data_IF_279372278136
#
_entry.id   IF_279372278136
#
_cell.length_a   1.000
_cell.length_b   1.000
_cell.length_c   1.000
_cell.angle_alpha   90.00
_cell.angle_beta   90.00
_cell.angle_gamma   90.00
#
_symmetry.space_group_name_H-M   'P 1'
#
loop_
_entity.id
_entity.type
_entity.pdbx_description
1 polymer ?
#
# COMPACT_ATOMS: atom_id res chain seq x y z
N UNK A 1 -66.25 -54.55 -32.07
CA UNK A 1 -65.20 -53.97 -31.02
C UNK A 1 -63.78 -55.34 -30.88
N UNK A 2 -64.35 -56.66 -31.15
CA UNK A 2 -63.57 -57.48 -30.66
C UNK A 2 -61.93 -57.41 -32.36
N UNK A 3 -62.69 -57.15 -33.22
CA UNK A 3 -62.14 -57.24 -34.48
C UNK A 3 -60.93 -56.06 -34.64
N UNK A 4 -61.32 -55.17 -34.19
CA UNK A 4 -61.25 -53.97 -34.11
C UNK A 4 -59.64 -53.76 -32.33
N UNK A 5 -60.00 -54.85 -31.72
CA UNK A 5 -58.75 -54.86 -30.82
C UNK A 5 -57.84 -55.92 -31.44
N UNK A 6 -58.20 -56.64 -32.15
CA UNK A 6 -57.31 -57.93 -32.69
C UNK A 6 -56.71 -57.21 -34.09
N UNK A 7 -56.67 -56.02 -33.94
CA UNK A 7 -56.16 -55.15 -35.02
C UNK A 7 -56.54 -55.59 -36.73
N UNK A 8 -57.91 -56.20 -37.01
CA UNK A 8 -58.45 -56.68 -38.11
C UNK A 8 -58.63 -55.76 -39.15
N UNK A 9 -59.76 -54.76 -37.78
CA UNK A 9 -60.39 -53.07 -38.62
C UNK A 9 -59.53 -51.83 -37.58
N UNK A 10 -59.71 -50.83 -38.72
CA UNK A 10 -58.80 -49.97 -38.40
C UNK A 10 -60.01 -49.33 -37.01
N UNK A 11 -61.34 -48.79 -37.38
CA UNK A 11 -61.57 -48.50 -35.72
C UNK A 11 -63.51 -49.14 -35.94
N UNK A 12 -63.72 -48.90 -35.01
CA UNK A 12 -65.44 -48.94 -34.88
C UNK A 12 -65.96 -48.05 -34.56
N UNK A 13 -67.31 -47.65 -35.54
CA UNK A 13 -68.49 -46.20 -35.09
C UNK A 13 -69.43 -46.96 -34.44
N UNK A 14 -69.94 -46.46 -33.08
CA UNK A 14 -71.36 -46.52 -32.05
C UNK A 14 -71.33 -45.36 -31.61
N UNK A 15 -72.45 -45.58 -31.03
CA UNK A 15 -73.19 -44.74 -30.37
C UNK A 15 -72.36 -44.65 -28.82
N UNK A 16 -72.40 -42.88 -28.51
CA UNK A 16 -71.09 -43.28 -27.15
C UNK A 16 -71.65 -44.02 -26.28
N UNK A 17 -73.02 -44.42 -25.97
CA UNK A 17 -73.77 -45.41 -25.22
C UNK A 17 -72.75 -46.76 -25.21
N UNK A 18 -73.04 -47.37 -26.25
CA UNK A 18 -72.87 -48.85 -26.23
C UNK A 18 -71.45 -48.71 -26.61
N UNK A 19 -70.71 -47.69 -27.04
CA UNK A 19 -68.75 -47.55 -26.89
C UNK A 19 -68.52 -47.52 -25.55
N UNK A 20 -69.21 -46.92 -25.18
CA UNK A 20 -68.35 -46.51 -23.68
C UNK A 20 -69.02 -47.80 -22.72
N UNK A 21 -70.01 -48.52 -22.91
CA UNK A 21 -70.51 -49.62 -22.03
C UNK A 21 -69.39 -51.10 -22.17
N UNK A 22 -69.00 -51.36 -23.70
CA UNK A 22 -68.10 -51.45 -24.04
C UNK A 22 -67.06 -51.96 -23.92
N UNK A 23 -66.39 -50.48 -23.59
CA UNK A 23 -65.31 -50.25 -23.63
C UNK A 23 -64.63 -50.68 -21.45
N UNK A 24 -65.86 -50.43 -20.81
CA UNK A 24 -65.80 -50.35 -19.26
C UNK A 24 -65.92 -51.83 -19.18
N UNK A 25 -66.64 -52.62 -20.01
CA UNK A 25 -66.81 -54.27 -19.56
C UNK A 25 -66.30 -54.99 -19.67
N UNK A 26 -65.51 -54.93 -21.22
CA UNK A 26 -65.22 -55.76 -21.97
C UNK A 26 -63.91 -55.65 -22.79
N UNK A 27 -63.63 -54.16 -22.86
CA UNK A 27 -62.03 -53.76 -23.46
C UNK A 27 -61.06 -52.70 -22.69
N UNK A 28 -61.52 -52.63 -21.45
CA UNK A 28 -60.91 -51.91 -20.45
C UNK A 28 -59.59 -51.74 -20.73
N UNK A 29 -59.00 -50.70 -21.02
CA UNK A 29 -57.10 -50.45 -21.07
C UNK A 29 -57.11 -51.03 -22.59
N UNK A 30 -57.83 -51.33 -23.14
CA UNK A 30 -57.71 -51.97 -24.16
C UNK A 30 -58.11 -50.93 -25.66
N UNK A 31 -58.68 -50.30 -25.81
CA UNK A 31 -59.42 -49.53 -26.86
C UNK A 31 -59.28 -48.42 -26.56
N UNK A 32 -59.63 -47.39 -26.83
CA UNK A 32 -59.81 -46.34 -26.73
C UNK A 32 -60.66 -45.33 -27.72
N UNK A 33 -61.63 -44.56 -27.14
CA UNK A 33 -61.73 -43.24 -27.96
C UNK A 33 -61.22 -42.12 -28.77
N UNK A 34 -60.89 -41.84 -29.75
CA UNK A 34 -59.87 -41.57 -30.48
C UNK A 34 -60.98 -39.90 -31.15
N UNK A 35 -62.03 -39.76 -31.00
CA UNK A 35 -63.34 -39.02 -31.65
C UNK A 35 -64.40 -39.02 -31.33
N UNK A 36 -64.91 -37.65 -31.72
CA UNK A 36 -66.61 -37.96 -31.73
C UNK A 36 -66.95 -37.33 -33.04
N UNK A 37 -68.03 -37.83 -33.70
CA UNK A 37 -69.19 -36.83 -34.42
C UNK A 37 -69.28 -35.64 -34.31
N UNK A 38 -69.73 -34.83 -34.98
CA UNK A 38 -70.27 -33.35 -34.29
C UNK A 38 -72.17 -33.16 -34.66
N UNK A 39 -72.70 -34.31 -35.23
CA UNK A 39 -74.30 -34.44 -35.08
C UNK A 39 -74.21 -35.64 -34.34
N UNK A 40 -75.50 -34.90 -33.25
CA UNK A 40 -76.26 -35.52 -32.73
C UNK A 40 -77.65 -36.24 -32.53
N UNK A 41 -77.46 -37.35 -33.11
CA UNK A 41 -78.67 -38.30 -32.98
C UNK A 41 -79.44 -38.56 -31.79
N UNK A 42 -80.61 -37.85 -31.90
CA UNK A 42 -81.31 -38.23 -30.63
C UNK A 42 -81.66 -39.66 -29.99
N UNK A 43 -81.69 -40.70 -29.53
CA UNK A 43 -81.90 -41.71 -28.77
C UNK A 43 -83.25 -41.79 -28.95
N UNK A 44 -83.91 -42.82 -30.20
CA UNK A 44 -85.38 -43.55 -29.56
C UNK A 44 -85.72 -44.58 -29.44
N UNK A 45 -86.66 -45.31 -28.63
CA UNK A 45 -87.36 -46.52 -28.88
C UNK A 45 -88.00 -47.06 -30.05
N UNK A 46 -87.76 -47.49 -31.16
CA UNK A 46 -88.51 -48.44 -31.71
C UNK A 46 -89.48 -49.08 -31.45
N UNK A 47 -91.13 -49.01 -31.97
CA UNK A 47 -92.24 -49.79 -31.76
C UNK A 47 -92.50 -50.51 -33.29
N UNK A 48 -93.25 -51.87 -33.07
CA UNK A 48 -93.67 -52.34 -34.37
C UNK A 48 -94.92 -51.34 -34.59
N UNK A 49 -95.26 -51.16 -36.17
CA UNK A 49 -96.46 -50.54 -36.48
C UNK A 49 -97.75 -50.97 -36.35
N UNK A 50 -97.52 -52.33 -35.51
CA UNK A 50 -99.32 -53.03 -35.18
C UNK A 50 -99.63 -53.25 -33.61
N UNK A 51 -98.67 -52.39 -33.46
CA UNK A 51 -98.96 -51.84 -31.38
C UNK A 51 -98.64 -50.62 -31.28
N UNK A 52 -99.94 -49.40 -31.69
CA UNK A 52 -99.93 -48.42 -31.69
C UNK A 52 -100.27 -47.52 -30.12
N UNK A 53 -100.45 -48.96 -29.26
CA UNK A 53 -101.01 -48.96 -27.68
C UNK A 53 -99.49 -48.49 -27.06
N UNK A 54 -98.82 -49.37 -27.50
CA UNK A 54 -97.26 -49.77 -26.90
C UNK A 54 -96.44 -48.12 -27.16
N UNK A 55 -96.72 -47.59 -28.32
CA UNK A 55 -95.64 -46.32 -28.95
C UNK A 55 -96.72 -45.35 -27.82
N UNK A 56 -97.72 -44.89 -27.99
CA UNK A 56 -98.41 -44.11 -26.53
C UNK A 56 -98.38 -44.46 -24.62
N UNK A 57 -98.17 -45.66 -24.81
CA UNK A 57 -97.03 -45.73 -23.37
C UNK A 57 -95.62 -45.39 -23.47
N UNK A 58 -95.10 -45.93 -24.28
CA UNK A 58 -93.70 -45.78 -24.02
C UNK A 58 -93.73 -44.37 -24.08
N UNK A 59 -94.01 -43.50 -24.68
CA UNK A 59 -93.78 -41.31 -25.39
C UNK A 59 -94.01 -41.29 -24.09
N UNK A 60 -95.37 -41.41 -23.38
CA UNK A 60 -96.06 -40.92 -22.16
C UNK A 60 -94.49 -41.62 -20.95
N UNK A 61 -94.09 -42.44 -20.92
CA UNK A 61 -92.89 -42.88 -20.05
C UNK A 61 -91.93 -42.21 -19.98
N UNK A 62 -91.06 -41.61 -21.75
CA UNK A 62 -90.21 -41.16 -22.10
C UNK A 62 -90.50 -39.69 -21.51
N UNK A 63 -91.74 -38.46 -21.72
CA UNK A 63 -92.14 -37.45 -21.21
C UNK A 63 -92.19 -37.07 -20.05
N UNK A 64 -92.83 -38.23 -19.12
CA UNK A 64 -92.69 -38.56 -17.75
C UNK A 64 -91.19 -37.96 -16.67
N UNK A 65 -90.53 -38.46 -17.73
CA UNK A 65 -88.92 -37.89 -17.11
C UNK A 65 -88.27 -36.85 -17.07
N UNK A 66 -87.92 -36.41 -15.99
CA UNK A 66 -87.61 -34.73 -16.00
C UNK A 66 -86.06 -34.51 -16.74
N UNK A 67 -85.43 -33.66 -17.68
CA UNK A 67 -84.63 -33.70 -18.09
C UNK A 67 -83.58 -34.20 -16.99
N UNK A 68 -83.44 -33.14 -15.64
CA UNK A 68 -82.51 -34.02 -14.69
C UNK A 68 -82.59 -35.03 -14.44
N UNK A 69 -83.54 -36.03 -14.24
CA UNK A 69 -83.59 -37.21 -14.21
C UNK A 69 -83.08 -38.08 -15.82
N UNK A 70 -82.86 -37.87 -17.26
CA UNK A 70 -82.65 -37.77 -18.24
C UNK A 70 -81.15 -37.81 -18.31
N UNK A 71 -80.56 -36.76 -17.61
CA UNK A 71 -78.72 -36.87 -17.52
C UNK A 71 -78.39 -37.48 -16.11
N UNK A 72 -79.05 -37.74 -15.12
CA UNK A 72 -78.92 -38.40 -14.10
C UNK A 72 -78.34 -39.91 -14.75
N UNK A 73 -79.40 -40.44 -15.83
CA UNK A 73 -79.18 -41.84 -16.66
C UNK A 73 -78.20 -41.51 -17.20
N UNK A 74 -78.24 -40.34 -18.40
CA UNK A 74 -77.43 -40.79 -19.18
C UNK A 74 -75.81 -40.36 -18.43
N UNK A 75 -75.72 -39.81 -17.68
CA UNK A 75 -74.28 -39.95 -17.01
C UNK A 75 -74.03 -41.39 -16.29
N UNK A 76 -75.19 -41.78 -15.57
CA UNK A 76 -74.97 -43.04 -15.19
C UNK A 76 -74.29 -44.23 -15.71
N UNK A 77 -74.89 -44.35 -17.02
CA UNK A 77 -74.53 -45.26 -17.93
C UNK A 77 -73.58 -45.00 -19.45
N UNK A 78 -73.40 -43.62 -19.44
CA UNK A 78 -72.00 -42.63 -20.14
C UNK A 78 -71.18 -42.13 -19.79
N UNK A 79 -70.84 -42.24 -18.41
CA UNK A 79 -69.45 -41.65 -18.17
C UNK A 79 -68.28 -41.78 -18.60
N UNK A 80 -67.54 -41.01 -19.62
CA UNK A 80 -66.33 -41.40 -20.05
C UNK A 80 -65.09 -40.28 -20.15
N UNK A 81 -64.71 -41.07 -19.43
CA UNK A 81 -63.03 -40.42 -19.40
C UNK A 81 -62.33 -39.95 -20.32
N UNK A 82 -61.34 -39.12 -20.62
CA UNK A 82 -61.23 -38.54 -21.74
C UNK A 82 -59.28 -38.57 -21.23
N UNK A 83 -58.69 -39.45 -21.38
CA UNK A 83 -57.23 -39.00 -20.74
C UNK A 83 -56.26 -38.38 -22.02
N UNK A 84 -56.38 -37.25 -21.86
CA UNK A 84 -55.58 -36.21 -22.84
C UNK A 84 -54.15 -36.37 -22.22
N UNK A 85 -53.05 -37.02 -23.27
CA UNK A 85 -51.45 -37.09 -22.41
C UNK A 85 -51.02 -35.95 -22.65
N UNK A 86 -49.71 -35.58 -21.64
CA UNK A 86 -48.96 -34.40 -21.60
C UNK A 86 -48.28 -34.39 -22.50
N UNK A 87 -48.50 -32.53 -22.54
CA UNK A 87 -47.46 -31.86 -23.44
C UNK A 87 -46.06 -31.67 -23.40
N UNK A 88 -44.88 -32.33 -23.32
CA UNK A 88 -43.98 -32.09 -22.84
C UNK A 88 -42.87 -30.58 -24.10
N UNK A 89 -43.50 -30.29 -24.82
CA UNK A 89 -43.02 -28.94 -25.39
C UNK A 89 -42.22 -27.60 -24.61
N UNK A 90 -42.82 -27.21 -23.73
CA UNK A 90 -42.89 -26.16 -22.45
C UNK A 90 -41.87 -26.35 -21.59
N UNK A 91 -41.60 -28.00 -21.52
CA UNK A 91 -40.34 -28.70 -20.97
C UNK A 91 -39.05 -28.29 -21.34
N UNK A 92 -38.70 -29.06 -22.76
CA UNK A 92 -37.71 -29.27 -23.99
C UNK A 92 -37.36 -27.51 -23.89
N UNK A 93 -38.55 -26.49 -24.07
CA UNK A 93 -37.57 -25.38 -24.28
C UNK A 93 -37.26 -24.30 -23.23
N UNK A 94 -37.51 -24.75 -21.88
CA UNK A 94 -36.81 -24.90 -20.61
C UNK A 94 -35.86 -25.50 -20.40
N UNK A 95 -35.91 -26.53 -20.69
CA UNK A 95 -34.44 -27.02 -20.47
C UNK A 95 -33.30 -26.68 -21.75
N UNK A 96 -33.80 -26.59 -22.85
CA UNK A 96 -33.04 -26.07 -24.14
C UNK A 96 -32.20 -24.64 -23.63
N UNK A 97 -33.61 -23.52 -22.80
CA UNK A 97 -32.83 -22.20 -22.65
C UNK A 97 -31.75 -22.66 -21.25
N UNK A 98 -32.09 -23.20 -20.11
CA UNK A 98 -31.18 -23.37 -19.28
C UNK A 98 -29.59 -24.10 -19.43
N UNK A 99 -29.85 -24.93 -20.64
CA UNK A 99 -28.71 -25.33 -20.98
C UNK A 99 -27.71 -24.33 -21.93
N UNK A 100 -28.52 -23.12 -22.56
CA UNK A 100 -27.66 -21.98 -23.12
C UNK A 100 -27.19 -21.45 -22.20
N UNK A 101 -27.95 -20.87 -21.14
CA UNK A 101 -27.17 -20.18 -20.26
C UNK A 101 -26.06 -21.00 -19.36
N UNK A 102 -26.17 -22.09 -19.07
CA UNK A 102 -25.44 -22.92 -18.28
C UNK A 102 -23.87 -22.65 -19.19
N UNK A 103 -24.05 -23.24 -20.78
CA UNK A 103 -23.23 -22.95 -21.52
C UNK A 103 -22.54 -21.64 -21.54
N UNK A 104 -22.81 -20.70 -21.45
CA UNK A 104 -22.24 -19.13 -21.44
C UNK A 104 -21.68 -18.79 -20.44
N UNK A 105 -21.96 -19.56 -19.20
CA UNK A 105 -21.72 -19.58 -18.15
C UNK A 105 -19.93 -19.70 -17.82
N UNK A 106 -20.43 -21.55 -18.59
CA UNK A 106 -19.53 -22.12 -18.14
C UNK A 106 -18.18 -21.44 -19.10
N UNK A 107 -18.40 -20.90 -19.93
CA UNK A 107 -17.57 -20.69 -21.38
C UNK A 107 -16.73 -19.05 -20.77
N UNK A 108 -17.97 -18.33 -19.57
CA UNK A 108 -17.13 -17.10 -19.13
C UNK A 108 -16.25 -17.53 -18.13
N UNK A 109 -16.46 -18.46 -17.28
CA UNK A 109 -15.74 -18.80 -15.88
C UNK A 109 -14.28 -19.34 -16.65
N UNK A 110 -14.84 -19.96 -17.70
CA UNK A 110 -13.17 -20.47 -18.57
C UNK A 110 -11.83 -19.67 -19.00
N UNK A 111 -13.46 -18.44 -19.64
CA UNK A 111 -12.71 -17.37 -20.13
C UNK A 111 -11.96 -16.11 -19.02
N UNK A 112 -12.65 -15.88 -18.11
CA UNK A 112 -12.51 -15.10 -16.75
C UNK A 112 -10.89 -16.30 -16.42
N UNK A 113 -10.85 -16.75 -16.08
CA UNK A 113 -9.83 -18.08 -15.51
C UNK A 113 -8.43 -17.77 -16.00
N UNK A 114 -8.61 -18.11 -17.48
CA UNK A 114 -7.68 -18.24 -18.59
C UNK A 114 -7.25 -16.53 -18.63
N UNK A 115 -7.84 -15.43 -18.49
CA UNK A 115 -7.35 -13.80 -18.60
C UNK A 115 -6.55 -13.32 -17.47
N UNK A 116 -7.45 -14.07 -16.47
CA UNK A 116 -6.82 -13.83 -14.85
C UNK A 116 -5.25 -14.69 -14.85
N UNK A 117 -5.29 -15.66 -15.07
CA UNK A 117 -4.20 -16.78 -15.20
C UNK A 117 -2.66 -16.39 -16.29
N UNK A 118 -3.43 -15.25 -17.43
CA UNK A 118 -2.02 -14.79 -18.29
C UNK A 118 -1.92 -13.47 -17.37
N UNK A 119 -2.79 -12.98 -17.14
CA UNK A 119 -2.81 -11.40 -16.27
C UNK A 119 -1.47 -12.00 -15.08
N UNK A 120 -1.71 -12.76 -14.14
CA UNK A 120 -1.07 -13.32 -13.13
C UNK A 120 0.65 -13.30 -13.39
N UNK A 121 0.27 -14.28 -14.23
CA UNK A 121 1.47 -14.54 -14.97
C UNK A 121 2.45 -13.54 -15.67
N UNK A 122 1.67 -12.78 -16.46
CA UNK A 122 2.58 -11.26 -16.95
C UNK A 122 2.99 -10.35 -15.56
N UNK A 123 2.30 -9.95 -14.61
CA UNK A 123 2.32 -9.53 -13.52
C UNK A 123 3.67 -9.93 -12.70
N UNK A 124 3.92 -11.42 -12.55
CA UNK A 124 4.80 -12.40 -11.62
C UNK A 124 5.99 -12.06 -12.71
N UNK A 125 5.88 -11.86 -14.06
CA UNK A 125 6.79 -11.82 -14.99
C UNK A 125 7.63 -9.76 -14.96
N UNK A 126 6.77 -9.35 -14.69
CA UNK A 126 7.18 -8.15 -14.89
C UNK A 126 7.54 -7.69 -13.18
N UNK A 127 6.76 -8.05 -11.97
CA UNK A 127 7.56 -7.93 -10.84
C UNK A 127 9.19 -8.26 -10.89
N UNK A 128 9.32 -9.55 -11.33
CA UNK A 128 10.72 -10.32 -11.35
C UNK A 128 11.93 -9.75 -11.98
N UNK A 129 11.46 -9.20 -13.28
CA UNK A 129 12.20 -8.06 -14.18
C UNK A 129 12.52 -6.94 -13.36
N UNK A 130 11.69 -6.46 -12.80
CA UNK A 130 11.76 -5.29 -11.52
C UNK A 130 13.10 -5.73 -10.38
N UNK A 131 12.46 -7.00 -9.90
CA UNK A 131 13.73 -7.33 -8.86
C UNK A 131 15.06 -7.62 -9.52
N UNK A 132 14.76 -8.40 -10.70
CA UNK A 132 16.20 -8.42 -11.11
C UNK A 132 16.97 -6.71 -11.45
N UNK A 133 15.96 -5.95 -12.17
CA UNK A 133 17.03 -5.12 -12.29
C UNK A 133 17.26 -4.32 -10.97
N UNK A 134 16.59 -4.01 -9.96
CA UNK A 134 16.46 -3.27 -8.53
C UNK A 134 18.15 -4.12 -7.96
N UNK A 135 18.11 -5.45 -8.28
CA UNK A 135 19.38 -6.20 -7.49
C UNK A 135 20.74 -6.00 -8.74
N UNK A 136 20.67 -5.56 -9.75
CA UNK A 136 21.75 -5.56 -10.59
C UNK A 136 22.12 -4.08 -10.60
N UNK A 137 21.20 -3.13 -10.23
CA UNK A 137 21.63 -1.37 -10.05
C UNK A 137 22.61 -1.53 -8.50
N UNK A 138 21.70 -2.14 -7.38
CA UNK A 138 22.39 -2.58 -6.01
C UNK A 138 23.87 -2.87 -6.38
N UNK A 139 23.79 -4.12 -7.20
CA UNK A 139 25.47 -4.89 -7.38
C UNK A 139 26.23 -3.31 -7.85
N UNK A 140 26.06 -3.20 -8.68
CA UNK A 140 26.85 -2.03 -9.75
C UNK A 140 27.09 -0.87 -8.77
N UNK A 141 25.92 -0.66 -8.42
CA UNK A 141 25.93 0.78 -7.08
C UNK A 141 27.22 0.20 -6.52
N UNK A 142 27.61 -0.94 -5.66
CA UNK A 142 28.59 -1.18 -4.60
C UNK A 142 30.04 -1.15 -5.32
N UNK A 143 29.86 -1.64 -6.69
CA UNK A 143 31.12 -1.83 -7.64
C UNK A 143 31.91 -0.58 -8.32
N UNK A 144 31.04 0.29 -8.42
CA UNK A 144 31.21 1.70 -8.77
C UNK A 144 31.54 2.61 -7.60
N UNK A 145 31.02 2.58 -6.47
CA UNK A 145 31.16 3.38 -5.06
C UNK A 145 32.82 2.52 -4.59
N UNK A 146 33.35 1.64 -4.49
CA UNK A 146 34.34 1.47 -4.48
C UNK A 146 35.53 2.39 -5.07
N UNK A 147 35.60 2.24 -6.29
CA UNK A 147 36.66 3.12 -7.19
C UNK A 147 36.28 4.52 -7.35
N UNK A 148 34.98 5.41 -7.32
CA UNK A 148 34.74 6.54 -6.82
C UNK A 148 35.41 6.92 -5.41
N UNK A 149 34.84 6.51 -4.41
CA UNK A 149 35.70 6.51 -2.88
C UNK A 149 37.30 6.44 -2.93
N UNK A 150 37.77 5.38 -3.56
CA UNK A 150 39.21 5.67 -3.97
C UNK A 150 39.68 7.29 -4.71
N UNK A 151 38.98 7.50 -5.86
CA UNK A 151 38.99 8.82 -6.36
C UNK A 151 39.08 10.04 -5.65
N UNK A 152 37.92 9.84 -5.10
CA UNK A 152 37.71 10.94 -3.43
C UNK A 152 38.95 11.12 -2.86
N UNK A 153 39.20 10.04 -2.30
CA UNK A 153 40.51 10.09 -1.39
C UNK A 153 42.26 10.24 -1.84
N UNK A 154 41.77 9.77 -3.24
CA UNK A 154 43.34 10.69 -3.65
C UNK A 154 43.66 12.06 -3.85
N UNK A 155 42.28 12.73 -4.63
CA UNK A 155 42.11 13.98 -4.56
C UNK A 155 41.73 14.65 -3.13
N UNK A 156 41.84 14.11 -2.66
CA UNK A 156 41.77 15.09 -1.18
C UNK A 156 43.00 14.96 -0.33
N UNK A 157 44.19 13.75 -0.67
CA UNK A 157 45.08 13.65 -0.55
C UNK A 157 46.22 14.02 -1.47
N UNK A 158 45.90 14.65 -2.85
CA UNK A 158 46.29 15.43 -3.43
C UNK A 158 46.37 17.25 -3.12
N UNK A 159 45.00 17.76 -2.81
CA UNK A 159 44.93 18.36 -2.48
C UNK A 159 45.29 19.42 -1.29
N UNK A 160 45.74 18.82 -0.30
CA UNK A 160 46.49 18.91 1.04
C UNK A 160 48.46 19.14 0.48
N UNK A 161 48.65 18.12 -0.36
CA UNK A 161 50.00 18.26 -0.65
C UNK A 161 50.66 19.29 -1.98
N UNK A 162 49.29 19.70 -2.34
CA UNK A 162 49.90 20.57 -3.71
C UNK A 162 49.28 21.77 -3.79
N UNK A 163 50.26 22.86 -4.09
CA UNK A 163 50.43 24.38 -3.84
C UNK A 163 49.72 24.88 -5.15
N UNK A 164 49.85 24.47 -6.13
CA UNK A 164 49.98 25.27 -7.52
C UNK A 164 48.39 25.23 -8.33
N UNK A 165 48.34 26.20 -7.90
CA UNK A 165 46.32 27.04 -8.72
C UNK A 165 45.81 25.94 -9.13
N UNK A 166 46.53 26.08 -10.68
CA UNK A 166 45.71 25.40 -11.86
C UNK A 166 45.71 24.02 -11.45
N UNK A 167 46.63 23.14 -10.28
CA UNK A 167 46.21 21.57 -9.74
C UNK A 167 45.47 21.53 -8.76
N UNK A 168 45.15 22.39 -8.03
CA UNK A 168 44.44 22.50 -7.09
C UNK A 168 42.74 22.63 -7.60
N UNK A 169 42.73 23.43 -8.51
CA UNK A 169 41.53 23.21 -9.59
C UNK A 169 41.42 22.28 -10.10
N UNK A 170 41.81 21.30 -11.02
CA UNK A 170 41.85 20.18 -11.40
C UNK A 170 41.18 18.93 -10.25
N UNK A 171 41.89 19.42 -9.31
CA UNK A 171 41.63 18.13 -8.11
C UNK A 171 40.07 18.28 -7.58
N UNK A 172 39.48 19.37 -7.63
CA UNK A 172 38.30 19.78 -6.87
C UNK A 172 37.10 19.91 -7.92
N UNK A 173 37.68 19.54 -9.23
CA UNK A 173 36.80 19.18 -10.55
C UNK A 173 36.83 17.50 -10.29
N UNK A 174 37.39 17.00 -10.28
CA UNK A 174 37.65 15.64 -9.82
C UNK A 174 36.95 15.41 -9.05
N UNK A 175 36.80 16.37 -7.76
CA UNK A 175 36.60 15.82 -6.47
C UNK A 175 34.61 15.85 -7.13
N UNK A 176 34.63 17.22 -7.33
CA UNK A 176 32.81 17.63 -7.74
C UNK A 176 32.65 16.07 -8.36
N UNK A 177 33.04 16.30 -9.69
CA UNK A 177 32.85 14.76 -10.21
C UNK A 177 32.14 13.41 -10.18
N UNK A 178 32.95 13.12 -9.03
CA UNK A 178 32.94 11.94 -8.34
C UNK A 178 32.13 11.74 -7.17
N UNK A 179 31.71 12.79 -6.42
CA UNK A 179 31.04 13.16 -5.43
C UNK A 179 29.31 13.23 -6.34
N UNK A 180 29.09 13.95 -7.78
CA UNK A 180 27.93 14.16 -8.27
C UNK A 180 27.11 12.58 -8.91
N UNK A 181 28.74 11.78 -9.44
CA UNK A 181 28.09 10.70 -9.62
C UNK A 181 27.94 9.41 -8.66
N UNK A 182 28.79 9.93 -7.55
CA UNK A 182 27.97 8.96 -6.27
C UNK A 182 26.91 9.39 -6.01
N UNK A 183 25.92 10.56 -6.05
CA UNK A 183 24.81 11.21 -5.79
C UNK A 183 23.64 10.52 -7.13
N UNK A 184 24.52 10.48 -8.06
CA UNK A 184 23.43 10.15 -9.27
C UNK A 184 23.20 8.49 -8.98
N UNK A 185 24.40 7.59 -8.83
CA UNK A 185 24.57 6.38 -8.59
C UNK A 185 23.46 5.84 -7.06
N UNK A 186 23.18 6.91 -6.00
CA UNK A 186 22.80 6.68 -5.34
C UNK A 186 20.98 6.80 -5.64
N UNK A 187 20.72 8.34 -5.92
CA UNK A 187 19.24 8.30 -6.77
C UNK A 187 19.05 7.26 -7.46
N UNK A 188 19.19 6.59 -8.54
CA UNK A 188 19.11 5.55 -9.21
C UNK A 188 18.90 4.40 -8.57
N UNK A 189 19.76 3.96 -7.60
CA UNK A 189 19.05 3.00 -6.43
C UNK A 189 18.16 3.08 -5.88
N UNK A 190 18.05 4.31 -5.06
CA UNK A 190 16.88 4.50 -4.04
C UNK A 190 15.68 4.29 -5.01
N UNK A 191 15.39 5.04 -6.27
CA UNK A 191 14.09 5.00 -7.55
C UNK A 191 13.73 3.40 -7.08
N UNK A 192 15.11 2.68 -7.37
CA UNK A 192 15.01 1.00 -8.10
C UNK A 192 14.50 0.35 -6.89
N UNK A 193 14.78 0.75 -6.12
CA UNK A 193 14.33 0.33 -4.29
C UNK A 193 13.30 0.42 -4.12
N UNK A 194 12.74 1.62 -4.59
CA UNK A 194 10.92 1.86 -4.50
C UNK A 194 10.50 1.38 -5.94
N UNK A 195 10.58 0.98 -6.80
CA UNK A 195 9.92 0.43 -7.67
C UNK A 195 9.69 -1.09 -7.48
N UNK A 196 11.00 -1.57 -6.49
CA UNK A 196 10.86 -2.93 -6.20
C UNK A 196 10.24 -3.09 -4.98
N UNK A 197 9.41 -2.32 -4.47
CA UNK A 197 8.81 -2.34 -2.88
C UNK A 197 9.94 -2.73 -2.32
N UNK A 198 11.14 -2.40 -2.45
CA UNK A 198 12.07 -2.89 -1.25
C UNK A 198 12.83 -1.90 -0.29
N UNK A 199 12.37 -0.79 -0.28
CA UNK A 199 12.36 0.09 0.18
C UNK A 199 11.45 0.43 1.45
N UNK A 200 12.22 0.80 2.72
CA UNK A 200 11.63 0.34 4.10
C UNK A 200 11.69 1.53 5.12
N UNK A 201 10.98 2.60 5.53
CA UNK A 201 10.88 3.06 6.37
C UNK A 201 11.45 2.87 8.00
N UNK A 202 12.97 3.23 8.37
CA UNK A 202 13.56 2.77 9.54
C UNK A 202 12.61 3.98 10.34
N UNK A 203 11.62 3.51 11.16
CA UNK A 203 11.27 4.12 11.83
C UNK A 203 12.23 4.23 13.53
N UNK A 204 12.86 5.14 13.99
CA UNK A 204 13.35 5.49 15.21
C UNK A 204 13.40 7.12 15.87
N UNK A 205 13.38 6.81 17.26
CA UNK A 205 13.49 7.84 17.86
C UNK A 205 14.51 9.08 17.50
N UNK A 206 14.42 10.13 16.98
CA UNK A 206 15.28 11.13 16.65
C UNK A 206 14.48 12.64 17.02
N UNK A 207 15.58 13.38 17.15
CA UNK A 207 15.37 14.90 18.09
C UNK A 207 15.42 15.39 16.80
N UNK A 208 14.23 16.30 16.46
CA UNK A 208 14.04 16.65 14.75
C UNK A 208 14.51 17.74 14.16
N UNK A 209 15.08 18.86 15.63
CA UNK A 209 16.29 19.99 15.66
C UNK A 209 17.67 19.38 15.12
N UNK A 210 18.56 18.56 15.36
CA UNK A 210 19.79 17.32 14.77
C UNK A 210 19.80 17.86 13.51
N UNK A 211 18.21 17.67 12.68
CA UNK A 211 18.09 17.03 11.38
C UNK A 211 18.14 18.50 10.60
N UNK A 212 17.51 19.56 11.33
CA UNK A 212 17.27 20.85 11.11
C UNK A 212 18.90 21.71 10.63
N UNK A 213 19.24 21.46 11.98
CA UNK A 213 20.99 21.82 11.94
C UNK A 213 21.68 21.51 10.70
N UNK A 214 21.47 20.08 11.01
CA UNK A 214 21.89 19.44 9.33
C UNK A 214 21.92 20.12 7.98
N UNK A 215 20.62 20.04 7.85
CA UNK A 215 20.45 20.70 6.70
C UNK A 215 20.80 22.32 6.51
N UNK A 216 20.90 22.91 7.73
CA UNK A 216 21.05 24.47 7.92
C UNK A 216 22.59 24.72 7.52
N UNK A 217 23.28 23.63 8.12
CA UNK A 217 24.77 23.46 7.65
C UNK A 217 25.31 23.43 6.83
N UNK A 218 24.35 22.50 6.21
CA UNK A 218 24.52 22.05 4.26
C UNK A 218 24.54 22.97 3.07
N UNK A 219 23.22 23.39 3.84
CA UNK A 219 22.51 24.72 2.82
C UNK A 219 22.59 26.11 2.92
N UNK A 220 23.11 26.47 3.84
CA UNK A 220 24.04 27.50 4.19
C UNK A 220 24.84 28.28 3.56
N UNK A 221 25.67 26.99 3.76
CA UNK A 221 27.48 27.46 3.38
C UNK A 221 27.15 27.48 1.54
N UNK A 222 26.61 26.96 0.49
CA UNK A 222 25.81 27.05 -0.58
C UNK A 222 24.93 28.20 -0.98
N UNK A 223 24.33 28.83 0.06
CA UNK A 223 23.47 30.01 -0.68
C UNK A 223 24.50 31.09 0.19
N UNK A 224 25.66 30.85 0.90
CA UNK A 224 26.77 31.77 0.66
C UNK A 224 27.47 31.88 -0.12
N UNK A 225 27.87 30.67 -0.96
CA UNK A 225 28.45 30.69 -2.12
C UNK A 225 28.21 31.76 -3.49
N UNK A 226 27.02 31.51 -3.08
CA UNK A 226 25.41 32.70 -4.02
C UNK A 226 25.19 33.92 -3.96
N UNK A 227 25.65 34.13 -2.50
CA UNK A 227 25.10 35.82 -1.58
C UNK A 227 23.47 35.39 -1.34
N UNK A 228 22.86 34.35 -1.77
CA UNK A 228 21.75 34.15 -0.96
C UNK A 228 21.12 34.21 0.81
N UNK A 229 20.04 34.53 0.64
CA UNK A 229 19.74 34.66 2.24
C UNK A 229 19.11 32.96 2.13
N UNK A 230 19.64 32.72 3.75
CA UNK A 230 18.81 31.11 3.93
C UNK A 230 18.64 31.48 5.73
N UNK A 231 17.37 30.95 6.26
CA UNK A 231 16.66 30.46 7.21
C UNK A 231 16.18 29.25 7.63
N UNK A 232 16.27 28.87 8.77
CA UNK A 232 14.94 28.03 9.56
C UNK A 232 14.19 28.39 10.08
N UNK A 233 12.70 28.93 9.79
CA UNK A 233 12.07 28.96 10.49
C UNK A 233 11.22 28.33 11.39
N UNK A 234 11.02 27.88 12.60
CA UNK A 234 10.47 26.89 13.71
C UNK A 234 10.22 27.38 15.01
N UNK A 235 8.96 26.61 15.31
CA UNK A 235 8.73 27.05 16.99
C UNK A 235 9.45 26.17 18.01
N UNK A 236 10.02 27.00 18.51
CA UNK A 236 11.61 27.25 19.75
C UNK A 236 10.88 26.22 20.75
N UNK A 237 9.50 26.35 20.95
CA UNK A 237 8.92 25.86 22.59
C UNK A 237 9.18 24.38 22.33
N UNK A 238 8.96 23.92 22.24
CA UNK A 238 8.63 22.70 22.03
C UNK A 238 10.06 21.21 21.81
N UNK A 239 11.34 20.70 22.31
CA UNK A 239 11.82 19.70 22.02
C UNK A 239 11.64 18.85 21.71
N UNK A 240 11.41 18.56 19.88
CA UNK A 240 10.41 17.97 19.67
C UNK A 240 11.31 16.43 19.06
N UNK A 241 11.52 15.26 20.19
CA UNK A 241 11.51 14.09 19.77
C UNK A 241 10.18 13.28 18.74
N UNK A 242 10.87 13.48 17.82
CA UNK A 242 9.61 12.62 16.77
C UNK A 242 10.15 10.92 16.41
N UNK A 243 9.12 10.22 16.33
CA UNK A 243 9.31 8.45 15.81
C UNK A 243 9.41 8.69 14.48
N UNK A 244 10.43 8.39 13.21
CA UNK A 244 10.21 8.78 12.30
C UNK A 244 11.31 8.00 11.45
N UNK A 245 11.62 8.39 10.20
CA UNK A 245 12.83 7.72 9.74
C UNK A 245 13.92 9.44 9.11
N UNK A 246 14.93 9.95 9.91
CA UNK A 246 15.80 11.15 10.15
C UNK A 246 16.39 11.30 8.80
N UNK A 247 17.09 9.76 8.46
CA UNK A 247 17.61 9.90 7.29
C UNK A 247 17.11 10.09 5.82
N UNK A 248 15.96 9.97 5.87
CA UNK A 248 14.74 9.64 5.05
C UNK A 248 14.59 11.25 4.88
N UNK A 249 14.05 11.80 6.09
CA UNK A 249 13.69 13.28 6.04
C UNK A 249 14.66 14.39 5.86
N UNK A 250 16.03 14.02 5.83
CA UNK A 250 17.05 14.37 5.87
C UNK A 250 17.47 14.80 4.25
N UNK A 251 17.14 13.39 3.34
CA UNK A 251 16.97 13.28 2.18
C UNK A 251 15.89 14.02 1.39
N UNK A 252 15.01 14.51 2.00
CA UNK A 252 13.88 14.93 1.42
C UNK A 252 14.05 16.69 1.46
N UNK A 253 14.50 17.14 2.18
CA UNK A 253 15.17 18.58 2.73
C UNK A 253 16.01 18.90 2.13
N UNK A 254 16.93 17.87 2.15
CA UNK A 254 18.28 18.59 1.18
C UNK A 254 17.91 18.36 -0.32
N UNK A 255 17.56 17.87 -1.16
CA UNK A 255 17.05 17.52 -2.31
C UNK A 255 16.30 18.80 -2.53
N UNK A 256 15.18 19.41 -1.19
CA UNK A 256 14.26 20.21 -1.97
C UNK A 256 15.09 21.62 -1.69
N UNK A 257 16.37 21.73 -0.69
CA UNK A 257 16.30 23.15 -0.25
C UNK A 257 18.04 23.54 -1.29
N UNK A 258 18.45 22.40 -1.78
CA UNK A 258 19.71 22.79 -2.48
C UNK A 258 19.00 22.64 -3.86
N UNK A 259 17.68 22.57 -4.43
CA UNK A 259 17.45 22.66 -5.28
C UNK A 259 17.00 24.28 -5.31
N UNK A 260 16.06 24.92 -3.99
CA UNK A 260 15.98 26.10 -4.46
C UNK A 260 17.03 26.69 -4.40
N UNK A 261 17.82 26.85 -3.81
CA UNK A 261 19.57 27.26 -3.92
C UNK A 261 19.93 27.71 -5.00
N UNK A 262 19.78 26.23 -5.70
CA UNK A 262 20.62 26.42 -6.97
C UNK A 262 19.76 26.99 -8.42
N UNK A 263 18.51 27.70 -8.00
CA UNK A 263 17.01 27.68 -9.04
C UNK A 263 17.20 29.31 -8.65
N UNK A 264 17.73 29.48 -7.62
CA UNK A 264 17.60 31.16 -7.44
C UNK A 264 18.91 31.48 -7.25
N UNK A 265 18.70 33.22 -7.93
CA UNK A 265 19.56 33.41 -8.18
C UNK A 265 20.21 35.15 -7.33
N UNK A 266 19.15 35.41 -6.96
CA UNK A 266 18.96 36.53 -5.98
C UNK A 266 17.89 36.38 -5.32
N UNK A 267 18.27 37.03 -4.07
CA UNK A 267 17.27 37.06 -2.72
C UNK A 267 17.03 35.67 -1.64
N UNK A 268 15.81 34.96 -1.29
CA UNK A 268 16.33 34.25 -0.36
C UNK A 268 15.47 33.00 -0.65
N UNK A 269 16.35 31.77 0.11
CA UNK A 269 15.41 30.50 0.58
C UNK A 269 15.01 30.44 1.96
N UNK A 270 14.32 29.89 2.66
CA UNK A 270 13.55 29.58 3.47
C UNK A 270 12.89 28.57 3.70
N UNK A 271 13.28 27.65 5.05
CA UNK A 271 12.21 26.53 5.50
C UNK A 271 11.59 26.82 6.57
N UNK A 272 10.47 26.87 6.23
CA UNK A 272 9.19 26.65 7.63
C UNK A 272 8.87 25.50 7.97
N UNK A 273 8.67 24.94 9.05
CA UNK A 273 8.26 23.91 9.94
C UNK A 273 7.23 23.87 10.72
N UNK A 274 6.01 23.71 10.48
CA UNK A 274 4.55 23.38 10.95
C UNK A 274 4.12 22.47 11.52
N UNK A 275 3.41 22.26 12.43
CA UNK A 275 2.68 21.03 13.49
C UNK A 275 1.45 21.50 13.25
N UNK A 276 0.97 20.68 12.16
CA UNK A 276 -0.58 21.08 12.07
C UNK A 276 -1.36 19.92 12.59
N UNK A 277 -0.57 19.18 13.34
CA UNK A 277 -1.37 18.17 14.22
C UNK A 277 -0.84 17.34 15.08
N UNK A 278 -1.17 16.54 15.59
CA UNK A 278 -0.52 15.94 16.90
C UNK A 278 0.42 14.62 16.57
N UNK A 279 0.72 14.43 15.01
CA UNK A 279 1.73 13.65 14.70
C UNK A 279 2.14 14.34 13.43
N UNK A 280 1.56 15.39 12.56
CA UNK A 280 1.76 15.37 11.29
C UNK A 280 2.71 16.83 11.43
N UNK A 281 3.58 17.08 10.57
CA UNK A 281 4.30 18.12 10.33
C UNK A 281 4.64 18.76 9.18
N UNK A 282 4.56 19.71 8.61
CA UNK A 282 4.43 20.41 7.41
C UNK A 282 6.01 21.47 7.10
N UNK A 283 6.53 20.77 5.78
CA UNK A 283 7.69 21.76 6.05
C UNK A 283 7.44 22.15 4.82
N UNK A 284 7.79 23.69 4.40
CA UNK A 284 7.76 24.55 3.81
C UNK A 284 9.01 24.87 3.11
N UNK A 285 9.46 24.97 1.73
CA UNK A 285 10.60 25.17 0.99
C UNK A 285 10.35 26.37 0.71
N UNK A 286 10.61 27.23 0.55
CA UNK A 286 10.35 28.85 -0.23
C UNK A 286 11.84 29.39 -0.79
N UNK A 287 10.87 29.56 -2.17
CA UNK A 287 12.60 30.62 -2.68
C UNK A 287 11.97 31.74 -3.75
N UNK A 288 13.03 32.74 -3.90
CA UNK A 288 12.72 33.41 -4.81
C UNK A 288 13.02 33.16 -6.47
N UNK A 289 13.11 32.27 -6.97
CA UNK A 289 14.00 31.75 -7.90
C UNK A 289 13.36 31.73 -9.24
N UNK A 290 13.67 31.30 -10.54
CA UNK A 290 12.71 31.62 -11.91
C UNK A 290 11.30 30.94 -11.56
N UNK A 291 11.00 30.06 -10.60
CA UNK A 291 9.52 29.92 -10.99
C UNK A 291 8.95 29.05 -11.51
N UNK A 292 8.28 28.01 -11.84
CA UNK A 292 7.76 26.85 -12.35
C UNK A 292 6.39 27.80 -13.67
N UNK A 293 6.20 27.01 -14.89
CA UNK A 293 5.22 27.05 -15.53
C UNK A 293 4.11 26.37 -15.22
N UNK A 294 2.97 26.22 -15.37
CA UNK A 294 1.60 25.22 -15.01
C UNK A 294 2.48 23.82 -16.12
N UNK A 295 2.53 23.73 -17.19
CA UNK A 295 2.97 22.76 -17.87
C UNK A 295 4.05 21.95 -17.11
N UNK A 296 5.10 22.72 -16.22
CA UNK A 296 6.17 21.77 -15.62
C UNK A 296 6.05 21.51 -14.43
N UNK A 297 4.77 22.17 -13.46
CA UNK A 297 4.32 21.40 -12.71
C UNK A 297 3.44 20.45 -12.68
N UNK A 298 2.95 20.25 -13.49
CA UNK A 298 2.21 18.57 -14.14
C UNK A 298 3.28 17.58 -13.93
N UNK A 299 4.18 18.42 -14.93
CA UNK A 299 5.30 16.90 -14.86
C UNK A 299 6.25 16.82 -13.47
N UNK A 300 6.62 17.55 -12.94
CA UNK A 300 7.55 17.99 -12.28
C UNK A 300 8.18 16.74 -11.03
N UNK A 301 7.54 15.85 -10.94
CA UNK A 301 7.63 15.28 -9.88
C UNK A 301 7.95 13.61 -10.75
N UNK A 302 7.58 13.81 -12.10
CA UNK A 302 7.60 12.58 -12.77
C UNK A 302 8.98 12.11 -12.80
N UNK A 303 9.93 10.85 -13.02
CA UNK A 303 10.79 10.03 -13.12
C UNK A 303 11.74 10.85 -14.35
N UNK A 304 13.05 11.45 -14.37
CA UNK A 304 13.09 12.01 -15.69
C UNK A 304 12.71 13.12 -16.43
N UNK A 305 11.92 13.69 -16.16
CA UNK A 305 11.58 15.00 -16.06
C UNK A 305 12.36 16.39 -15.83
N UNK A 306 13.10 17.14 -17.11
CA UNK A 306 13.54 17.90 -16.60
C UNK A 306 12.84 19.15 -17.39
N UNK A 307 12.73 20.25 -16.84
CA UNK A 307 11.92 21.38 -17.03
C UNK A 307 12.22 22.32 -18.58
N UNK A 308 12.93 22.06 -19.26
CA UNK A 308 13.87 22.42 -20.12
C UNK A 308 15.24 22.27 -21.10
N UNK A 309 15.81 22.03 -22.05
CA UNK A 309 17.25 22.06 -22.45
C UNK A 309 17.73 23.39 -22.12
N UNK A 310 17.56 24.35 -22.32
CA UNK A 310 18.19 25.81 -21.61
C UNK A 310 18.48 25.50 -20.06
N UNK A 311 17.41 25.15 -19.62
CA UNK A 311 18.18 25.09 -18.10
C UNK A 311 18.87 23.88 -17.62
N UNK A 312 18.83 23.15 -18.39
CA UNK A 312 19.86 21.81 -18.28
C UNK A 312 21.02 22.17 -18.44
N UNK A 313 21.83 22.86 -19.90
CA UNK A 313 22.67 23.12 -20.03
C UNK A 313 23.22 24.24 -18.45
N UNK A 314 22.54 25.22 -17.99
CA UNK A 314 22.73 26.88 -17.14
C UNK A 314 23.08 25.73 -15.51
N UNK A 315 21.85 25.00 -15.24
CA UNK A 315 22.42 24.32 -14.05
C UNK A 315 22.14 22.88 -13.80
N UNK A 316 22.37 22.01 -14.98
CA UNK A 316 22.80 20.37 -14.91
C UNK A 316 21.25 19.89 -14.12
N UNK A 317 21.62 18.34 -14.05
CA UNK A 317 20.06 17.47 -12.95
C UNK A 317 20.01 16.22 -13.45
N UNK A 318 19.62 15.19 -12.37
CA UNK A 318 19.30 14.22 -12.68
C UNK A 318 17.70 13.79 -13.37
N UNK A 319 17.18 14.52 -12.73
CA UNK A 319 15.62 14.39 -12.98
C UNK A 319 14.93 13.63 -12.00
N UNK A 320 15.57 13.20 -10.88
CA UNK A 320 15.45 11.86 -10.32
C UNK A 320 14.88 12.27 -8.85
N UNK A 321 15.77 13.33 -8.67
CA UNK A 321 15.16 14.14 -6.54
C UNK A 321 13.82 14.26 -6.26
N UNK A 322 13.39 14.82 -7.11
CA UNK A 322 11.89 15.38 -6.87
C UNK A 322 11.09 14.12 -7.04
N UNK A 323 11.19 12.65 -8.22
CA UNK A 323 10.66 11.65 -7.90
C UNK A 323 11.22 11.05 -6.51
N UNK A 324 12.09 10.83 -6.43
CA UNK A 324 12.89 10.06 -4.74
C UNK A 324 11.99 10.97 -3.65
N UNK A 325 11.39 12.48 -4.00
CA UNK A 325 11.36 13.13 -2.54
C UNK A 325 9.68 12.42 -2.34
N UNK A 326 8.83 12.44 -3.56
CA UNK A 326 7.39 12.27 -3.74
C UNK A 326 7.36 10.25 -2.97
N UNK A 327 7.86 9.99 -3.93
CA UNK A 327 7.87 8.25 -3.08
C UNK A 327 8.08 8.42 -1.65
N UNK A 328 9.30 8.94 -1.20
CA UNK A 328 9.97 9.19 0.07
C UNK A 328 8.89 9.29 1.19
N UNK A 329 7.60 10.67 0.60
CA UNK A 329 6.82 11.32 1.29
C UNK A 329 5.41 10.32 1.68
N UNK A 330 5.69 9.83 0.39
CA UNK A 330 4.39 8.50 0.31
C UNK A 330 4.53 7.34 1.22
N UNK A 331 6.08 7.20 1.13
CA UNK A 331 6.36 6.26 2.24
C UNK A 331 5.94 6.15 3.96
N UNK A 332 6.61 7.96 3.77
CA UNK A 332 6.32 8.50 5.45
C UNK A 332 5.08 8.98 5.22
N UNK A 333 3.67 7.58 4.78
CA UNK A 333 2.12 8.43 4.66
C UNK A 333 1.99 9.99 4.77
N UNK A 334 3.07 10.52 4.07
CA UNK A 334 2.19 12.18 3.86
C UNK A 334 1.99 11.98 2.41
N UNK A 335 2.19 13.50 2.26
CA UNK A 335 2.21 14.10 0.60
C UNK A 335 2.67 15.44 0.02
N UNK A 336 3.03 15.41 -1.29
CA UNK A 336 4.16 16.29 -1.65
C UNK A 336 3.21 17.32 -2.70
N UNK A 337 3.62 18.42 -2.67
CA UNK A 337 3.04 19.78 -3.80
C UNK A 337 3.81 20.71 -3.90
N UNK A 338 3.35 21.33 -5.05
CA UNK A 338 4.68 22.82 -5.55
C UNK A 338 3.69 24.00 -5.64
N UNK A 339 3.83 25.46 -4.92
CA UNK A 339 2.90 26.55 -5.46
C UNK A 339 3.82 27.37 -5.61
N UNK A 340 3.78 27.32 -7.43
CA UNK A 340 4.64 28.02 -7.86
C UNK A 340 4.25 29.49 -8.97
N UNK A 341 4.77 30.32 -9.55
CA UNK A 341 4.75 31.46 -10.28
C UNK A 341 6.00 31.80 -10.98
N UNK A 342 5.93 31.51 -12.54
CA UNK A 342 7.46 31.56 -13.11
C UNK A 342 7.65 33.35 -12.83
N UNK A 343 9.17 33.49 -12.63
CA UNK A 343 9.69 34.48 -12.41
C UNK A 343 9.32 34.99 -11.15
N UNK A 344 8.61 34.55 -10.18
CA UNK A 344 8.21 34.99 -9.19
C UNK A 344 8.88 33.98 -7.55
N UNK A 345 9.08 32.72 -7.90
CA UNK A 345 9.34 31.87 -7.18
C UNK A 345 8.88 30.49 -6.66
N UNK A 346 9.02 30.10 -5.83
CA UNK A 346 8.33 28.50 -5.48
C UNK A 346 8.28 28.44 -4.69
N UNK A 347 7.14 27.34 -3.82
CA UNK A 347 7.11 27.36 -2.25
C UNK A 347 6.88 25.35 -2.75
N UNK A 348 7.84 24.39 -2.36
CA UNK A 348 8.03 23.23 -1.91
C UNK A 348 7.24 22.38 -0.72
N UNK A 349 5.84 21.98 -0.56
CA UNK A 349 5.44 21.90 0.49
C UNK A 349 5.05 20.12 1.00
N UNK A 350 5.41 19.87 1.87
CA UNK A 350 5.33 18.66 2.14
C UNK A 350 4.94 18.52 3.50
N UNK A 351 4.14 16.97 3.76
CA UNK A 351 3.29 16.52 5.35
C UNK A 351 4.12 15.46 5.31
N UNK A 352 4.13 15.00 6.53
CA UNK A 352 4.54 13.55 6.53
C UNK A 352 4.35 13.51 8.09
N UNK A 353 4.37 12.35 8.51
CA UNK A 353 3.51 11.72 9.62
C UNK A 353 4.72 11.43 10.76
N UNK A 354 5.43 12.23 11.36
CA UNK A 354 6.39 12.34 12.61
C UNK A 354 5.48 12.21 13.76
N UNK A 355 5.60 11.22 14.57
CA UNK A 355 5.10 10.71 15.74
C UNK A 355 5.64 11.16 17.22
N UNK A 356 5.12 12.51 17.65
CA UNK A 356 5.66 13.12 18.81
C UNK A 356 6.12 12.16 20.01
N UNK A 357 6.97 12.03 20.67
CA UNK A 357 7.99 11.31 22.03
C UNK A 357 7.88 11.85 22.70
N UNK A 358 7.66 11.30 24.05
CA UNK A 358 8.17 12.18 25.24
C UNK A 358 10.12 11.79 25.11
N UNK A 359 10.66 13.16 25.60
CA UNK A 359 11.92 13.34 25.57
C UNK A 359 12.67 11.88 26.58
N UNK A 360 13.63 10.78 25.68
CA UNK A 360 14.10 10.43 26.70
C UNK A 360 14.71 10.07 27.99
N UNK A 361 14.15 11.62 28.29
CA UNK A 361 15.53 11.95 29.61
C UNK A 361 15.13 11.77 30.51
N UNK A 362 14.29 10.84 31.39
CA UNK A 362 13.62 9.94 32.66
C UNK A 362 13.92 8.37 32.67
N UNK A 363 13.66 7.77 31.26
CA UNK A 363 13.28 6.39 31.35
C UNK A 363 14.01 5.61 31.67
N UNK A 364 15.59 5.94 30.12
CA UNK A 364 16.68 5.33 30.32
C UNK A 364 17.73 5.28 31.71
N UNK A 365 17.76 6.67 32.30
CA UNK A 365 18.36 6.77 33.72
C UNK A 365 17.65 5.20 34.96
N UNK A 366 16.44 5.01 34.91
CA UNK A 366 15.91 4.14 35.65
C UNK A 366 16.16 2.37 35.31
N UNK A 367 16.00 2.22 33.63
CA UNK A 367 15.94 0.74 33.09
C UNK A 367 17.43 0.56 33.53
N UNK A 368 18.93 1.61 32.90
CA UNK A 368 20.31 1.30 33.28
C UNK A 368 20.81 1.81 34.64
N UNK A 369 20.07 1.67 35.42
CA UNK A 369 20.52 1.41 37.13
C UNK A 369 19.98 0.37 37.47
N UNK A 370 18.65 -0.22 37.34
CA UNK A 370 18.40 -1.29 37.53
C UNK A 370 19.07 -2.56 36.74
N UNK A 371 19.39 -2.30 35.28
CA UNK A 371 20.18 -3.37 34.59
C UNK A 371 22.02 -3.36 35.05
N UNK A 372 22.52 -2.58 35.44
CA UNK A 372 23.62 -2.06 36.17
C UNK A 372 24.04 -2.67 37.02
N UNK A 373 22.91 -2.39 38.11
CA UNK A 373 22.69 -3.10 39.61
C UNK A 373 22.81 -4.36 39.71
N UNK A 374 22.69 -5.48 38.90
CA UNK A 374 22.52 -6.70 38.37
C UNK A 374 23.86 -7.40 38.40
N UNK A 375 24.47 -6.50 37.12
CA UNK A 375 25.98 -7.08 36.04
C UNK A 375 27.33 -7.17 36.99
N UNK A 376 27.38 -6.07 38.33
CA UNK A 376 28.49 -5.45 38.84
C UNK A 376 28.68 -6.16 39.99
N UNK A 377 28.07 -7.34 40.32
CA UNK A 377 28.17 -7.80 41.79
C UNK A 377 29.32 -8.68 41.82
N UNK A 378 30.39 -8.25 40.87
CA UNK A 378 31.31 -9.67 40.57
C UNK A 378 32.79 -9.28 40.57
N UNK A 379 32.92 -8.50 40.91
CA UNK A 379 34.55 -7.61 41.30
C UNK A 379 34.48 -6.53 41.86
N UNK A 380 34.55 -6.19 43.24
CA UNK A 380 34.69 -4.35 43.82
C UNK A 380 35.53 -4.28 44.74
N UNK A 381 36.45 -3.86 44.47
CA UNK A 381 37.60 -3.04 45.33
C UNK A 381 37.17 -1.88 46.17
N UNK A 382 36.77 -1.87 47.84
CA UNK A 382 36.10 -0.61 48.07
C UNK A 382 37.83 0.01 48.25
N UNK A 383 37.31 1.32 47.93
CA UNK A 383 38.54 2.77 48.00
C UNK A 383 38.97 3.30 49.24
N UNK A 384 39.53 3.06 49.97
CA UNK A 384 39.59 4.51 51.15
C UNK A 384 39.38 6.00 50.71
N UNK A 385 39.58 6.28 51.60
CA UNK A 385 39.13 7.64 51.66
C UNK A 385 40.24 8.81 51.05
N UNK A 386 41.97 8.20 51.65
CA UNK A 386 43.01 8.67 51.13
C UNK A 386 43.59 8.79 49.86
N UNK A 387 42.90 7.53 49.25
CA UNK A 387 43.52 6.74 48.00
C UNK A 387 42.19 7.50 46.90
N UNK A 388 41.01 7.85 47.47
CA UNK A 388 39.69 8.33 46.38
C UNK A 388 40.50 9.83 46.50
N UNK A 389 41.08 10.30 47.57
CA UNK A 389 41.16 11.99 47.33
C UNK A 389 42.57 12.03 46.34
N UNK A 390 43.70 10.98 46.39
CA UNK A 390 43.96 10.75 45.57
C UNK A 390 44.00 10.81 44.14
N UNK A 391 43.16 10.06 43.54
CA UNK A 391 42.74 9.63 42.39
C UNK A 391 41.72 10.59 42.19
N UNK A 392 41.10 11.50 42.31
CA UNK A 392 40.25 12.83 42.24
C UNK A 392 41.20 13.90 41.84
N UNK A 393 42.15 14.41 43.17
CA UNK A 393 43.29 14.82 42.98
C UNK A 393 44.24 15.11 40.90
N UNK A 394 44.45 13.35 41.05
CA UNK A 394 45.29 13.11 39.66
C UNK A 394 44.33 13.51 38.55
N UNK A 395 43.09 13.27 38.91
CA UNK A 395 41.62 13.47 37.89
C UNK A 395 42.24 15.33 37.28
N UNK A 396 41.99 15.60 38.28
CA UNK A 396 41.82 17.30 38.12
C UNK A 396 43.41 17.70 37.65
N UNK A 397 44.13 17.24 38.26
CA UNK A 397 45.62 18.04 37.61
C UNK A 397 45.59 17.70 35.72
N UNK A 398 45.25 16.28 35.29
CA UNK A 398 44.69 15.78 33.99
C UNK A 398 43.85 16.59 33.65
N UNK A 399 42.66 17.14 33.85
CA UNK A 399 41.71 17.66 33.26
C UNK A 399 42.07 19.49 33.43
N UNK A 400 43.20 20.04 34.08
CA UNK A 400 44.28 21.12 33.49
C UNK A 400 44.89 20.94 32.33
N UNK A 401 45.05 19.52 31.77
CA UNK A 401 45.92 19.61 30.29
C UNK A 401 44.89 19.88 29.58
N UNK A 402 43.93 19.73 29.47
CA UNK A 402 42.92 20.41 28.04
C UNK A 402 42.63 19.38 27.15
N UNK A 403 43.24 17.94 27.48
CA UNK A 403 43.68 16.72 26.49
C UNK A 403 42.34 15.63 27.39
N UNK A 404 41.74 14.86 26.43
CA UNK A 404 41.17 13.43 26.80
C UNK A 404 42.05 12.27 27.35
N UNK A 405 43.08 12.36 26.49
CA UNK A 405 44.11 11.06 26.34
C UNK A 405 45.12 10.87 27.91
N UNK A 406 45.08 12.25 28.48
CA UNK A 406 46.06 12.38 29.69
C UNK A 406 45.07 12.26 30.78
N UNK A 407 43.89 12.17 30.72
CA UNK A 407 42.50 11.64 31.29
C UNK A 407 41.98 10.30 31.32
N UNK A 408 41.91 9.81 30.66
CA UNK A 408 41.52 8.34 30.23
C UNK A 408 42.36 7.60 31.00
N UNK A 409 43.57 7.60 31.11
CA UNK A 409 43.94 6.02 31.86
C UNK A 409 43.73 6.30 33.57
N UNK A 410 43.46 7.84 34.03
CA UNK A 410 43.06 7.92 35.74
C UNK A 410 41.23 7.69 35.49
N UNK A 411 40.93 7.88 34.67
CA UNK A 411 39.35 7.71 34.62
C UNK A 411 39.23 5.95 34.95
N UNK A 412 39.97 5.33 33.87
CA UNK A 412 40.02 3.84 33.78
C UNK A 412 40.50 3.27 35.19
N UNK A 413 41.40 4.27 35.79
CA UNK A 413 41.68 3.52 37.73
C UNK A 413 40.46 3.89 38.26
N UNK A 414 40.05 4.87 38.25
CA UNK A 414 38.95 5.14 39.35
C UNK A 414 37.53 4.60 39.03
N UNK A 415 37.46 3.83 37.62
CA UNK A 415 36.43 3.18 37.38
C UNK A 415 36.41 1.53 37.86
N UNK A 416 37.57 0.99 38.60
CA UNK A 416 38.20 -0.34 39.02
C UNK A 416 37.27 -0.28 40.66
N UNK A 417 36.89 1.06 40.75
CA UNK A 417 36.45 0.91 42.33
C UNK A 417 34.91 1.73 42.56
N UNK A 418 34.54 1.05 44.15
CA UNK A 418 33.37 1.61 44.15
C UNK A 418 33.52 3.16 44.96
N UNK A 419 32.78 4.06 44.41
CA UNK A 419 32.33 5.40 44.90
C UNK A 419 31.20 5.01 45.79
N UNK A 420 31.58 6.26 46.80
CA UNK A 420 30.30 6.99 47.08
C UNK A 420 29.07 7.24 46.51
N UNK A 421 27.94 7.43 46.75
CA UNK A 421 26.49 7.37 45.63
C UNK A 421 26.57 8.94 45.33
N UNK A 422 27.48 10.10 45.95
CA UNK A 422 27.72 11.45 45.82
C UNK A 422 29.03 11.56 45.06
N UNK A 423 30.34 10.76 44.99
CA UNK A 423 31.47 11.28 44.03
C UNK A 423 30.69 9.87 43.34
N UNK A 424 30.57 9.35 42.75
CA UNK A 424 30.18 8.41 41.67
C UNK A 424 29.00 9.19 40.35
N UNK A 425 27.95 9.96 41.38
CA UNK A 425 27.90 11.21 40.76
C UNK A 425 28.69 12.13 40.03
N UNK A 426 29.41 12.50 40.87
CA UNK A 426 30.66 13.62 40.58
C UNK A 426 31.49 12.80 39.32
N UNK A 427 31.93 11.98 39.72
CA UNK A 427 32.93 11.02 38.65
C UNK A 427 32.03 11.38 37.19
N UNK A 428 30.55 10.21 36.99
CA UNK A 428 30.41 10.28 35.56
C UNK A 428 29.89 11.45 34.95
N UNK A 429 29.44 12.91 35.91
CA UNK A 429 29.60 14.18 35.25
C UNK A 429 30.78 14.50 34.82
N UNK A 430 31.64 14.42 35.49
CA UNK A 430 32.90 14.67 34.81
C UNK A 430 33.95 14.15 33.41
N UNK A 431 33.38 12.74 33.88
CA UNK A 431 34.11 12.00 32.80
C UNK A 431 33.32 12.07 31.23
N UNK A 432 32.08 12.26 31.50
CA UNK A 432 31.02 12.91 30.31
C UNK A 432 31.42 14.19 29.36
N UNK A 433 31.94 15.22 30.53
CA UNK A 433 32.29 16.23 29.90
C UNK A 433 33.55 16.26 29.50
N UNK A 434 34.71 15.83 29.88
CA UNK A 434 36.33 15.11 29.23
C UNK A 434 35.78 14.41 27.90
N UNK A 435 35.10 14.10 27.61
CA UNK A 435 34.63 13.09 26.48
C UNK A 435 34.24 14.00 25.40
N UNK A 436 33.17 15.25 26.08
CA UNK A 436 32.57 16.09 25.23
C UNK A 436 33.84 17.66 24.91
N UNK A 437 34.94 17.11 25.43
CA UNK A 437 35.93 18.48 25.06
C UNK A 437 35.63 19.59 25.88
N UNK A 438 34.36 19.23 26.85
CA UNK A 438 34.00 20.29 27.89
C UNK A 438 34.53 20.38 29.39
N UNK A 439 36.67 20.77 28.98
CA UNK A 439 37.30 20.95 30.37
C UNK A 439 36.54 22.18 31.24
N UNK A 440 36.43 23.24 30.96
CA UNK A 440 36.19 24.32 31.67
C UNK A 440 34.72 23.86 33.01
N UNK A 441 33.89 23.41 32.41
CA UNK A 441 33.11 22.65 33.12
C UNK A 441 33.10 21.28 34.02
N UNK A 442 33.99 20.84 33.44
CA UNK A 442 34.94 19.67 34.20
C UNK A 442 35.82 20.06 35.42
N UNK A 443 36.41 21.01 35.05
CA UNK A 443 36.90 21.84 36.64
C UNK A 443 36.37 22.40 37.18
N UNK A 444 34.91 23.27 36.98
CA UNK A 444 33.70 23.40 37.86
C UNK A 444 33.19 22.67 38.79
N UNK A 445 33.39 21.66 38.46
CA UNK A 445 33.05 20.44 39.36
C UNK A 445 33.56 19.74 39.98
N UNK A 446 34.98 19.55 39.31
CA UNK A 446 35.94 18.78 40.69
C UNK A 446 36.97 20.36 41.45
N UNK A 447 35.97 21.43 41.60
CA UNK A 447 36.49 22.44 42.40
C UNK A 447 35.46 22.89 43.34
N UNK A 448 34.01 22.38 43.13
CA UNK A 448 33.31 22.29 44.07
C UNK A 448 33.21 20.97 44.84
N UNK A 449 33.86 20.41 44.94
CA UNK A 449 34.05 19.34 45.89
C UNK A 449 35.51 19.03 46.47
#
# INVERSE_FOLDING_TARGET
MEKVRRGELFGYIGTLASVGYFLQKEFFGELKITGKFDEMWELGIGVRNNDPVLLRILEKAIFSISEDEKQNILNKWVSIKYENGIDYSLIWKILALAIFIALGATYWIRKLSILNKELKNAREKAEEATKIKSNFLANMSHEIRTPMNSIVSMTYLIKKNVTTQPLIHYVQMIESASNNLLLLLNDILDLSKIEAKKMQINKKEFYLIEVLDSINNLTKIKAQEKGLAFEIIYDKSDAIYVLGDSLRLMQILSNLSLNAVKFTQDGYVKIYVDKIAQSRFRFTISDTGIGLTQDQIEKLFDSFTQADESITRKYGGTGLGLAICKELVALMQGKIWVESTFGQGSRFIFEVTLQEVAPILENKIKSDTQSLTQKKIKNTLHIDKEHRDALFLKLKNAVTSRRPKTCEPIISEIEKYVLEDEDEVVFEKVKRLVQKYQFNEAMEILNAQ
#
